data_IF_827793812517
#
_entry.id   IF_827793812517
#
_cell.length_a   1.000
_cell.length_b   1.000
_cell.length_c   1.000
_cell.angle_alpha   90.00
_cell.angle_beta   90.00
_cell.angle_gamma   90.00
#
_symmetry.space_group_name_H-M   'P 1'
#
loop_
_entity.id
_entity.type
_entity.pdbx_description
1 polymer ?
#
# COMPACT_ATOMS: atom_id res chain seq x y z
N UNK A 1 15.24 -3.68 18.21
CA UNK A 1 13.75 -4.02 17.89
C UNK A 1 14.20 -4.01 16.65
N UNK A 2 13.46 -5.87 16.43
CA UNK A 2 13.41 -6.23 15.37
C UNK A 2 12.17 -6.01 14.17
N UNK A 3 12.41 -5.72 13.02
CA UNK A 3 10.98 -4.79 12.17
C UNK A 3 10.09 -6.18 11.71
N UNK A 4 11.61 -7.09 10.93
CA UNK A 4 10.71 -8.13 10.86
C UNK A 4 11.87 -9.22 10.58
N UNK A 5 11.28 -10.76 11.29
CA UNK A 5 12.29 -11.90 11.56
C UNK A 5 11.86 -12.68 10.67
N UNK A 6 12.19 -13.44 9.95
CA UNK A 6 12.01 -14.90 8.76
C UNK A 6 13.08 -15.82 9.38
N UNK A 7 12.46 -17.11 9.49
CA UNK A 7 13.49 -18.12 9.74
C UNK A 7 13.11 -18.99 8.86
N UNK A 8 13.90 -19.70 7.70
CA UNK A 8 13.18 -20.68 6.79
C UNK A 8 12.96 -22.14 7.46
N UNK A 9 11.55 -22.44 6.56
CA UNK A 9 11.24 -23.99 6.60
C UNK A 9 11.61 -24.76 5.85
N UNK A 10 11.97 -26.58 6.32
CA UNK A 10 12.52 -27.41 6.48
C UNK A 10 12.41 -27.66 4.73
N UNK A 11 11.32 -27.58 3.97
CA UNK A 11 11.18 -27.64 2.69
C UNK A 11 11.46 -26.51 1.89
N UNK A 12 11.84 -25.39 2.28
CA UNK A 12 11.72 -24.09 1.12
C UNK A 12 13.05 -23.82 0.58
N UNK A 13 13.31 -23.52 -0.72
CA UNK A 13 14.27 -22.92 -1.32
C UNK A 13 14.36 -21.55 -0.98
N UNK A 14 15.74 -21.02 -1.47
CA UNK A 14 16.40 -19.94 -0.81
C UNK A 14 15.66 -18.93 -1.60
N UNK A 15 15.52 -18.73 -2.77
CA UNK A 15 14.40 -18.11 -3.41
C UNK A 15 12.95 -17.76 -2.94
N UNK A 16 12.60 -18.85 -2.51
CA UNK A 16 10.95 -18.91 -1.51
C UNK A 16 11.07 -18.15 -0.72
N UNK A 17 12.13 -18.05 0.47
CA UNK A 17 12.47 -17.38 1.65
C UNK A 17 12.43 -15.93 1.10
N UNK A 18 13.07 -15.80 0.45
CA UNK A 18 13.90 -13.88 0.03
C UNK A 18 12.00 -13.88 -0.68
N UNK A 19 11.69 -14.36 -1.40
CA UNK A 19 9.80 -13.81 -1.72
C UNK A 19 8.97 -13.55 -0.45
N UNK A 20 9.01 -14.55 0.24
CA UNK A 20 8.43 -14.00 1.73
C UNK A 20 8.75 -12.52 2.14
N UNK A 21 10.12 -12.22 2.86
CA UNK A 21 11.16 -11.28 2.59
C UNK A 21 10.31 -10.29 2.50
N UNK A 22 10.63 -10.27 0.84
CA UNK A 22 9.88 -9.45 -0.18
C UNK A 22 8.20 -8.89 0.14
N UNK A 23 7.59 -9.82 0.14
CA UNK A 23 5.83 -9.70 0.33
C UNK A 23 6.02 -8.96 1.67
N UNK A 24 6.16 -10.00 3.09
CA UNK A 24 6.62 -9.24 4.74
C UNK A 24 6.98 -7.85 4.56
N UNK A 25 7.58 -7.19 4.13
CA UNK A 25 8.24 -5.62 3.78
C UNK A 25 7.55 -5.31 3.84
N UNK A 26 6.53 -5.80 2.31
CA UNK A 26 5.87 -4.52 1.98
C UNK A 26 4.34 -4.40 2.55
N UNK A 27 3.95 -5.90 3.14
CA UNK A 27 2.68 -5.89 3.68
C UNK A 27 2.63 -5.14 5.38
N UNK A 28 3.82 -4.89 5.57
CA UNK A 28 4.64 -4.31 7.17
C UNK A 28 4.49 -2.68 6.61
N UNK A 29 4.10 -1.80 5.93
CA UNK A 29 4.02 -0.75 5.15
C UNK A 29 5.20 0.10 6.09
N UNK A 30 6.36 -0.69 6.71
CA UNK A 30 7.91 0.26 7.03
C UNK A 30 8.12 1.08 6.32
N UNK A 31 8.89 0.58 4.91
CA UNK A 31 9.06 1.19 4.31
C UNK A 31 8.65 2.72 3.65
N UNK A 32 7.13 2.39 3.63
CA UNK A 32 6.03 3.56 3.04
C UNK A 32 6.05 4.51 4.84
N UNK A 33 5.94 4.10 5.96
CA UNK A 33 6.10 5.49 7.02
C UNK A 33 7.66 5.89 7.28
N UNK A 34 8.36 4.84 6.50
CA UNK A 34 10.11 5.44 6.84
C UNK A 34 10.19 6.83 5.90
N UNK A 35 9.20 6.83 4.61
CA UNK A 35 9.32 7.62 3.76
C UNK A 35 8.58 8.62 3.76
N UNK A 36 7.42 8.26 4.29
CA UNK A 36 6.48 9.49 4.67
C UNK A 36 7.45 10.69 5.57
N UNK A 37 8.05 9.97 6.87
CA UNK A 37 8.24 10.77 7.90
C UNK A 37 9.81 11.08 7.88
N UNK A 38 10.36 10.81 6.46
CA UNK A 38 11.74 11.21 5.90
C UNK A 38 12.30 12.79 6.11
N UNK A 39 10.94 14.15 5.63
CA UNK A 39 11.59 15.26 5.53
C UNK A 39 9.78 15.74 6.37
N UNK A 40 10.51 17.24 7.13
CA UNK A 40 9.12 17.77 7.68
C UNK A 40 8.34 18.45 6.55
N UNK A 41 6.92 18.42 6.80
CA UNK A 41 5.93 18.65 5.87
C UNK A 41 5.02 19.39 7.09
N UNK A 42 4.80 20.57 6.89
CA UNK A 42 3.51 21.42 7.33
C UNK A 42 2.16 20.29 7.63
N UNK A 43 1.63 20.79 8.56
CA UNK A 43 -0.08 20.46 8.32
C UNK A 43 -0.60 21.26 7.33
N UNK A 44 -1.32 20.22 6.62
CA UNK A 44 -2.39 20.23 5.66
C UNK A 44 -3.55 21.28 6.27
N UNK A 45 -4.01 22.55 5.64
CA UNK A 45 -5.41 22.85 6.19
C UNK A 45 -6.72 21.79 6.08
N UNK A 46 -7.91 22.33 7.21
CA UNK A 46 -8.88 21.46 6.73
C UNK A 46 -9.82 21.50 5.19
N UNK A 47 -9.12 22.49 5.01
CA UNK A 47 -10.14 22.83 3.03
C UNK A 47 -9.04 21.72 2.39
N UNK A 48 -7.59 21.42 2.46
CA UNK A 48 -6.59 21.05 1.20
C UNK A 48 -7.30 19.51 1.63
N UNK A 49 -6.71 19.05 2.98
CA UNK A 49 -8.29 17.80 3.37
C UNK A 49 -9.14 17.98 2.84
N UNK A 50 -10.14 17.85 3.13
CA UNK A 50 -11.50 18.37 2.15
C UNK A 50 -11.52 18.10 1.01
N UNK A 51 -10.72 18.58 -0.06
CA UNK A 51 -10.35 18.71 -1.82
C UNK A 51 -9.61 17.15 -1.80
N UNK A 52 -8.95 17.14 -1.29
CA UNK A 52 -7.82 15.77 -1.80
C UNK A 52 -9.14 14.71 -1.46
N UNK A 53 -9.68 14.50 -0.21
CA UNK A 53 -11.06 13.37 0.39
C UNK A 53 -11.84 13.56 -1.34
N UNK A 54 -12.42 14.76 -1.53
CA UNK A 54 -13.28 14.73 -2.45
C UNK A 54 -13.22 13.91 -3.99
N UNK A 55 -11.73 14.17 -4.20
CA UNK A 55 -11.09 13.60 -5.52
C UNK A 55 -11.05 11.99 -5.05
N UNK A 56 -10.68 11.91 -4.20
CA UNK A 56 -10.19 10.05 -3.69
C UNK A 56 -11.97 9.59 -4.35
N UNK A 57 -12.74 10.18 -3.71
CA UNK A 57 -14.36 9.52 -3.58
C UNK A 57 -14.67 9.66 -5.17
N UNK A 58 -14.51 10.43 -5.46
CA UNK A 58 -15.07 10.98 -7.50
C UNK A 58 -13.83 9.49 -8.14
N UNK A 59 -13.02 9.54 -8.10
CA UNK A 59 -11.85 8.39 -8.31
C UNK A 59 -12.55 7.28 -8.30
N UNK A 60 -12.69 6.85 -6.78
CA UNK A 60 -13.65 5.45 -6.65
C UNK A 60 -14.58 4.97 -7.55
N UNK A 61 -15.89 6.45 -7.38
CA UNK A 61 -17.06 6.14 -8.32
C UNK A 61 -16.77 5.37 -9.85
N UNK A 62 -15.66 6.52 -10.45
CA UNK A 62 -15.29 5.97 -11.94
C UNK A 62 -15.06 4.85 -12.10
N UNK A 63 -14.05 4.41 -11.11
CA UNK A 63 -13.70 2.86 -11.10
C UNK A 63 -14.65 1.87 -10.96
N UNK A 64 -15.35 2.33 -9.73
CA UNK A 64 -16.34 1.22 -9.57
C UNK A 64 -17.51 1.33 -11.17
N UNK A 65 -17.76 2.35 -12.14
CA UNK A 65 -18.35 2.87 -13.38
C UNK A 65 -17.92 2.15 -14.47
N UNK A 66 -16.76 1.96 -14.33
CA UNK A 66 -15.97 1.34 -15.40
C UNK A 66 -15.86 -0.32 -15.09
N UNK A 67 -15.59 -0.59 -14.35
CA UNK A 67 -15.70 -2.12 -13.86
C UNK A 67 -17.13 -2.42 -13.75
N UNK A 68 -18.43 -1.81 -13.52
CA UNK A 68 -19.62 -2.33 -14.55
C UNK A 68 -19.75 -2.14 -15.84
N UNK A 69 -18.97 -1.28 -16.40
CA UNK A 69 -18.86 -1.40 -17.75
C UNK A 69 -17.92 -2.10 -18.70
N UNK A 70 -17.31 -2.92 -17.61
CA UNK A 70 -16.31 -3.93 -18.10
C UNK A 70 -14.88 -3.53 -18.61
N UNK A 71 -14.76 -2.59 -18.40
CA UNK A 71 -13.50 -1.62 -18.93
C UNK A 71 -12.26 -1.71 -17.89
N UNK A 72 -12.17 -1.93 -16.26
CA UNK A 72 -11.20 -2.59 -15.74
C UNK A 72 -11.63 -4.11 -15.10
N UNK A 73 -10.47 -4.77 -14.99
CA UNK A 73 -10.60 -5.52 -14.27
C UNK A 73 -11.40 -5.98 -12.59
N UNK A 74 -12.21 -6.56 -12.93
CA UNK A 74 -12.94 -6.44 -10.61
C UNK A 74 -11.79 -6.81 -9.80
N UNK A 75 -11.93 -5.95 -8.76
CA UNK A 75 -10.86 -6.10 -7.91
C UNK A 75 -11.09 -7.45 -7.06
N UNK A 76 -10.26 -8.39 -7.46
CA UNK A 76 -10.14 -9.42 -6.49
C UNK A 76 -10.02 -9.88 -5.02
#
# INVERSE_FOLDING_TARGET
MINIELTKNNNENNLGLIRRFSKKVKSSGIIARVRSIRYHQRDESKYTRKKRTLKSITRKAEIDQMIKMGKAPAKK
#
